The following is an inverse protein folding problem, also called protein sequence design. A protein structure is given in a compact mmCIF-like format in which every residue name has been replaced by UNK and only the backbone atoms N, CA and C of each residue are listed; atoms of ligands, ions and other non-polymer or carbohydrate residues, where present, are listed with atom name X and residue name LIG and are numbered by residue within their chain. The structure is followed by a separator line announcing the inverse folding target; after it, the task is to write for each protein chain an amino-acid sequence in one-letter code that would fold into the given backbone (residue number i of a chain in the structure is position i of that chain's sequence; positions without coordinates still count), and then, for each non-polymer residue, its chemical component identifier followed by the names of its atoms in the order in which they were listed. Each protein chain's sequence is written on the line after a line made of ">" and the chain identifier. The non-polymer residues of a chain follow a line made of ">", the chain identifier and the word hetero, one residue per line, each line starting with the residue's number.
data_IF_236472264326
#
_entry.id   IF_236472264326
#
_cell.length_a   1.000
_cell.length_b   1.000
_cell.length_c   1.000
_cell.angle_alpha   90.00
_cell.angle_beta   90.00
_cell.angle_gamma   90.00
#
_symmetry.space_group_name_H-M   'P 1'
#
loop_
_entity.id
_entity.type
_entity.pdbx_description
1 polymer ?
#
# COMPACT_ATOMS: atom_id res chain seq x y z
N UNK A 1 -12.98 -27.11 -6.43
CA UNK A 1 -12.48 -26.09 -6.33
C UNK A 1 -12.26 -25.21 -5.53
N UNK A 2 -11.35 -24.59 -5.46
CA UNK A 2 -10.29 -23.09 -4.94
C UNK A 2 -11.33 -22.02 -4.77
N UNK A 3 -11.76 -21.34 -3.37
CA UNK A 3 -12.82 -20.80 -3.72
C UNK A 3 -11.84 -19.19 -4.47
N UNK A 4 -12.56 -18.90 -5.32
CA UNK A 4 -12.10 -17.65 -5.98
C UNK A 4 -11.96 -16.70 -5.47
N UNK A 5 -10.65 -15.61 -5.78
CA UNK A 5 -10.10 -13.91 -5.00
C UNK A 5 -11.39 -13.77 -5.18
N UNK A 6 -11.49 -13.13 -3.94
CA UNK A 6 -12.70 -12.26 -3.56
C UNK A 6 -12.75 -11.01 -4.75
N UNK A 7 -11.15 -10.29 -5.01
CA UNK A 7 -10.96 -8.97 -5.66
C UNK A 7 -11.38 -9.68 -7.18
N UNK A 8 -10.59 -10.02 -7.36
CA UNK A 8 -10.81 -10.85 -8.98
C UNK A 8 -11.80 -11.17 -9.27
N UNK A 9 -12.83 -11.73 -8.34
CA UNK A 9 -14.13 -12.52 -8.94
C UNK A 9 -15.08 -11.66 -8.88
N UNK A 10 -14.78 -10.70 -7.74
CA UNK A 10 -16.01 -9.42 -8.23
C UNK A 10 -15.75 -8.98 -9.18
N UNK A 11 -14.61 -8.54 -9.74
CA UNK A 11 -13.85 -7.78 -11.27
C UNK A 11 -14.34 -8.98 -12.25
N UNK A 12 -14.49 -9.74 -12.38
CA UNK A 12 -14.93 -10.54 -13.25
C UNK A 12 -16.67 -10.55 -13.71
N UNK A 13 -17.23 -10.72 -12.08
CA UNK A 13 -18.59 -10.32 -12.25
C UNK A 13 -19.22 -9.03 -12.46
N UNK A 14 -18.25 -7.63 -12.30
CA UNK A 14 -18.76 -6.42 -12.73
C UNK A 14 -18.60 -6.44 -14.17
N UNK A 15 -17.53 -7.02 -14.57
CA UNK A 15 -17.04 -7.02 -16.11
C UNK A 15 -18.45 -7.51 -16.97
N UNK A 16 -18.87 -8.98 -16.30
CA UNK A 16 -20.26 -9.65 -16.90
C UNK A 16 -21.25 -8.69 -16.92
N UNK A 17 -21.55 -8.31 -15.92
CA UNK A 17 -22.77 -7.15 -15.79
C UNK A 17 -23.02 -6.27 -16.71
N UNK A 18 -24.18 -6.38 -17.46
CA UNK A 18 -24.49 -5.14 -18.28
C UNK A 18 -25.41 -4.13 -17.93
N UNK A 19 -25.61 -4.05 -16.74
CA UNK A 19 -26.46 -2.89 -16.44
C UNK A 19 -26.27 -1.69 -16.87
N UNK A 20 -26.85 -0.45 -16.78
CA UNK A 20 -26.23 0.67 -17.04
C UNK A 20 -25.84 1.42 -15.81
N UNK A 21 -24.73 2.13 -15.53
CA UNK A 21 -24.46 3.09 -14.14
C UNK A 21 -24.08 2.15 -13.15
N UNK A 22 -23.62 0.88 -13.58
CA UNK A 22 -22.70 0.03 -12.88
C UNK A 22 -21.45 0.91 -12.38
N UNK A 23 -21.22 0.88 -10.81
CA UNK A 23 -19.95 0.82 -10.51
C UNK A 23 -19.21 0.23 -9.87
N UNK A 24 -17.78 0.13 -9.76
CA UNK A 24 -17.21 -0.79 -8.89
C UNK A 24 -15.83 0.13 -7.81
N UNK A 25 -16.34 -0.61 -7.01
CA UNK A 25 -16.00 0.59 -5.54
C UNK A 25 -14.62 -0.96 -4.84
N UNK A 26 -14.45 -2.17 -5.32
CA UNK A 26 -14.06 -3.10 -4.58
C UNK A 26 -12.42 -2.80 -5.26
N UNK A 27 -12.02 -2.53 -6.46
CA UNK A 27 -10.57 -2.97 -6.82
C UNK A 27 -9.95 -1.36 -6.50
N UNK A 28 -9.01 -1.72 -5.52
CA UNK A 28 -8.22 -0.20 -5.37
C UNK A 28 -7.48 0.44 -6.48
N UNK A 29 -7.87 1.05 -7.22
CA UNK A 29 -7.63 1.93 -8.27
C UNK A 29 -8.01 3.42 -8.51
N UNK A 30 -7.58 4.38 -8.70
CA UNK A 30 -7.72 5.59 -8.55
C UNK A 30 -8.54 6.07 -9.75
N UNK A 31 -9.54 6.67 -10.09
CA UNK A 31 -10.31 7.15 -11.09
C UNK A 31 -10.46 8.22 -10.86
N UNK A 32 -10.20 9.13 -12.33
CA UNK A 32 -10.35 10.65 -12.54
C UNK A 32 -11.99 10.75 -12.28
N UNK A 33 -11.93 12.49 -12.82
CA UNK A 33 -13.47 12.57 -13.17
C UNK A 33 -14.36 11.56 -14.27
N UNK A 34 -13.77 11.33 -14.88
CA UNK A 34 -14.58 10.43 -16.16
C UNK A 34 -14.31 9.18 -15.89
N UNK A 35 -14.29 8.93 -14.66
CA UNK A 35 -13.74 7.27 -14.03
C UNK A 35 -12.71 6.38 -14.61
N UNK A 36 -11.81 7.33 -15.64
CA UNK A 36 -10.55 6.50 -16.26
C UNK A 36 -9.31 6.81 -15.41
N UNK A 37 -8.64 5.89 -15.30
CA UNK A 37 -7.28 5.32 -14.75
C UNK A 37 -6.16 6.89 -15.23
N UNK A 38 -6.02 7.82 -14.57
CA UNK A 38 -5.17 8.99 -15.54
C UNK A 38 -2.99 8.45 -15.44
N UNK A 39 -3.35 9.23 -16.44
CA UNK A 39 -1.72 8.67 -17.13
C UNK A 39 -1.21 10.09 -16.83
N UNK A 40 -0.45 10.19 -15.60
CA UNK A 40 0.39 10.95 -15.21
C UNK A 40 1.09 12.04 -16.34
N UNK A 41 0.98 13.02 -16.29
CA UNK A 41 2.05 13.94 -17.50
C UNK A 41 3.65 13.99 -16.80
N UNK A 42 3.70 13.82 -15.71
CA UNK A 42 5.06 13.49 -15.24
C UNK A 42 6.12 12.23 -16.02
N UNK A 43 5.13 10.91 -16.01
CA UNK A 43 5.33 9.72 -16.53
C UNK A 43 5.44 10.10 -18.03
N UNK A 44 4.13 10.63 -18.42
CA UNK A 44 4.10 10.97 -20.05
C UNK A 44 5.44 11.26 -20.60
N UNK A 45 5.99 12.20 -19.63
CA UNK A 45 7.24 12.86 -20.42
C UNK A 45 8.33 12.14 -20.74
N UNK A 46 8.58 10.88 -19.32
CA UNK A 46 9.61 10.28 -19.42
C UNK A 46 9.47 9.12 -20.78
N UNK A 47 8.35 8.55 -20.69
CA UNK A 47 8.07 7.60 -21.78
C UNK A 47 7.82 8.56 -23.13
N UNK A 48 7.73 9.29 -23.48
CA UNK A 48 8.13 10.07 -25.03
C UNK A 48 9.21 10.18 -24.92
N UNK A 49 10.45 10.86 -23.71
CA UNK A 49 11.59 10.91 -24.11
C UNK A 49 12.21 9.71 -24.43
N UNK A 50 12.25 8.50 -23.68
CA UNK A 50 12.50 7.12 -23.63
C UNK A 50 12.33 6.70 -24.59
N UNK A 51 11.16 6.85 -25.45
CA UNK A 51 10.39 6.55 -26.84
C UNK A 51 11.19 7.16 -28.09
N UNK A 52 11.42 8.48 -27.89
CA UNK A 52 12.48 8.87 -28.94
C UNK A 52 13.62 8.60 -29.47
N UNK A 53 14.38 8.31 -27.72
CA UNK A 53 15.77 7.71 -27.56
C UNK A 53 16.09 6.26 -27.97
N UNK A 54 14.82 5.58 -28.09
CA UNK A 54 15.15 4.52 -28.81
C UNK A 54 16.23 3.19 -28.30
N UNK A 55 16.22 3.28 -27.03
CA UNK A 55 17.42 2.68 -26.56
C UNK A 55 16.80 0.57 -26.68
N UNK A 56 18.10 -0.09 -27.04
CA UNK A 56 17.53 -1.38 -27.02
C UNK A 56 17.08 -1.95 -25.20
N UNK A 57 16.47 -2.99 -24.89
CA UNK A 57 15.50 -3.74 -23.83
C UNK A 57 16.59 -4.92 -23.57
N UNK A 58 17.59 -4.47 -23.24
CA UNK A 58 18.34 -5.73 -22.41
C UNK A 58 18.10 -5.74 -20.89
N UNK A 59 18.55 -7.32 -20.79
CA UNK A 59 18.51 -7.81 -19.06
C UNK A 59 18.93 -6.50 -18.38
N UNK A 60 18.29 -6.48 -17.27
CA UNK A 60 18.47 -5.45 -16.16
C UNK A 60 19.55 -6.26 -15.48
N UNK A 61 20.43 -5.65 -14.36
CA UNK A 61 21.35 -6.50 -12.93
C UNK A 61 19.57 -6.59 -12.05
N UNK A 62 20.24 -7.72 -11.16
CA UNK A 62 19.24 -8.95 -10.80
C UNK A 62 18.25 -7.63 -9.71
N UNK A 63 19.46 -6.47 -9.45
CA UNK A 63 18.56 -6.03 -8.24
C UNK A 63 18.05 -4.44 -8.89
N UNK A 64 17.69 -4.55 -10.21
CA UNK A 64 17.21 -3.57 -10.86
C UNK A 64 17.95 -2.34 -11.35
N UNK A 65 17.43 -1.14 -11.57
CA UNK A 65 18.25 -0.17 -11.96
C UNK A 65 18.90 0.93 -11.20
N UNK A 66 19.98 1.28 -11.05
CA UNK A 66 20.77 1.74 -9.46
C UNK A 66 20.86 3.32 -9.23
N UNK A 67 19.71 3.57 -10.59
CA UNK A 67 19.22 5.20 -10.02
C UNK A 67 17.81 4.87 -9.83
N UNK A 68 17.10 3.91 -10.23
CA UNK A 68 15.76 3.63 -9.29
C UNK A 68 15.82 3.46 -8.43
N UNK A 69 16.50 2.72 -7.78
CA UNK A 69 17.16 2.19 -6.43
C UNK A 69 16.99 2.93 -5.58
N UNK A 70 18.64 4.00 -5.81
CA UNK A 70 18.78 5.66 -5.10
C UNK A 70 17.75 6.21 -5.14
N UNK A 71 16.92 6.62 -6.27
CA UNK A 71 15.73 7.38 -6.26
C UNK A 71 14.75 7.12 -5.45
N UNK A 72 14.48 5.71 -5.05
CA UNK A 72 13.21 4.69 -4.53
C UNK A 72 13.81 5.15 -2.44
N UNK A 73 15.31 4.96 -1.92
CA UNK A 73 15.80 5.13 -1.43
C UNK A 73 15.75 6.11 -0.09
N UNK A 74 16.01 7.46 -1.58
CA UNK A 74 15.93 8.79 -0.96
C UNK A 74 14.10 9.35 -0.82
N UNK A 75 13.25 8.76 -1.76
CA UNK A 75 11.82 8.87 -1.29
C UNK A 75 11.52 8.48 0.03
N UNK A 76 12.04 7.52 0.46
CA UNK A 76 11.45 6.29 1.46
C UNK A 76 11.94 6.86 2.86
N UNK A 77 13.48 7.05 2.70
CA UNK A 77 14.09 7.29 3.99
C UNK A 77 14.32 8.62 4.30
N UNK A 78 14.19 9.37 3.17
CA UNK A 78 14.50 10.91 3.35
C UNK A 78 15.99 11.11 2.41
N UNK A 79 16.30 11.97 1.51
CA UNK A 79 17.57 12.57 1.20
C UNK A 79 18.53 12.47 2.22
N UNK A 80 18.30 12.83 3.60
CA UNK A 80 19.49 13.46 3.84
C UNK A 80 19.63 12.26 5.54
N UNK A 81 19.21 10.85 5.49
CA UNK A 81 18.79 9.77 6.16
C UNK A 81 20.45 8.90 6.37
N UNK A 82 20.87 9.31 7.59
CA UNK A 82 22.15 8.81 7.92
C UNK A 82 22.00 7.14 7.52
N UNK A 83 21.13 6.65 7.57
CA UNK A 83 21.15 4.96 6.79
C UNK A 83 21.78 5.00 5.85
N UNK A 84 21.42 5.98 4.48
CA UNK A 84 21.81 6.06 3.98
C UNK A 84 23.60 6.14 3.09
N UNK A 85 23.85 7.38 4.23
CA UNK A 85 25.15 7.93 4.36
C UNK A 85 26.02 6.63 4.42
N UNK A 86 25.65 5.76 5.86
CA UNK A 86 26.19 5.00 6.03
C UNK A 86 26.14 4.12 5.13
N UNK A 87 25.91 3.52 4.06
CA UNK A 87 24.93 2.67 3.29
C UNK A 87 24.70 1.35 3.77
N UNK A 88 23.60 1.49 4.90
CA UNK A 88 22.63 0.46 5.65
C UNK A 88 21.77 -0.20 4.93
N UNK A 89 21.46 0.14 3.70
CA UNK A 89 20.05 0.14 3.18
C UNK A 89 20.37 -0.80 2.00
N UNK A 90 19.85 -1.97 1.58
CA UNK A 90 20.11 -2.40 0.91
C UNK A 90 18.82 -2.79 0.10
N UNK A 91 18.45 -2.12 -1.26
CA UNK A 91 17.52 -2.44 -1.92
C UNK A 91 17.71 -2.69 -3.34
N UNK A 92 16.31 -3.39 -4.18
CA UNK A 92 15.92 -3.76 -4.97
C UNK A 92 14.48 -3.31 -5.55
N UNK A 93 14.32 -3.56 -7.18
CA UNK A 93 13.47 -3.44 -7.52
C UNK A 93 12.74 -4.45 -7.98
N UNK A 94 11.45 -4.35 -7.55
CA UNK A 94 11.01 -5.80 -7.62
C UNK A 94 9.68 -5.37 -8.79
N UNK A 95 8.78 -6.72 -8.82
CA UNK A 95 7.37 -6.96 -9.26
C UNK A 95 6.32 -6.24 -8.44
N UNK A 96 6.78 -4.94 -8.67
CA UNK A 96 5.07 -4.36 -7.39
C UNK A 96 5.91 -4.61 -6.03
N UNK A 97 4.44 -3.81 -5.26
CA UNK A 97 4.78 -4.10 -3.77
C UNK A 97 4.43 -5.59 -3.44
N UNK A 98 3.40 -6.43 -4.42
CA UNK A 98 3.61 -7.94 -4.20
C UNK A 98 4.93 -8.19 -4.33
N UNK A 99 5.62 -8.22 -5.29
CA UNK A 99 6.76 -8.94 -5.81
C UNK A 99 7.87 -8.34 -4.22
N UNK A 100 7.88 -7.57 -3.88
CA UNK A 100 8.77 -7.12 -2.74
C UNK A 100 8.10 -7.91 -1.21
N UNK A 101 7.15 -7.48 -1.36
CA UNK A 101 6.18 -8.38 -0.16
C UNK A 101 6.62 -9.95 0.05
N UNK A 102 6.68 -10.74 -1.59
CA UNK A 102 7.10 -11.89 -1.84
C UNK A 102 8.45 -12.28 -1.45
N UNK A 103 9.08 -11.55 -1.62
CA UNK A 103 10.72 -11.52 -2.00
C UNK A 103 11.24 -11.48 -1.16
N UNK A 104 10.63 -10.35 -0.14
CA UNK A 104 11.31 -10.39 2.06
C UNK A 104 10.90 -11.37 2.19
N UNK A 105 9.52 -12.55 1.91
CA UNK A 105 9.12 -13.40 2.40
C UNK A 105 10.10 -14.03 2.79
N UNK A 106 10.20 -14.92 1.14
CA UNK A 106 11.06 -15.88 0.92
C UNK A 106 12.59 -15.77 1.76
N UNK A 107 12.86 -14.43 1.65
CA UNK A 107 14.49 -14.44 2.14
C UNK A 107 14.48 -14.35 3.77
N UNK A 108 13.15 -13.80 4.63
CA UNK A 108 13.11 -13.87 5.93
C UNK A 108 12.44 -15.36 6.42
N UNK A 109 11.47 -16.08 5.24
CA UNK A 109 11.83 -17.98 5.88
C UNK A 109 13.45 -18.75 5.50
N UNK A 110 14.00 -18.15 5.05
CA UNK A 110 15.45 -18.68 4.76
C UNK A 110 16.05 -18.50 6.28
N UNK A 111 16.64 -16.75 6.45
CA UNK A 111 17.10 -16.13 7.51
C UNK A 111 16.96 -16.51 8.59
N UNK A 112 15.19 -16.61 9.25
CA UNK A 112 14.44 -17.33 10.15
C UNK A 112 13.48 -18.22 10.55
N UNK A 113 14.03 -19.68 10.01
CA UNK A 113 12.95 -20.47 9.96
C UNK A 113 11.91 -21.07 10.94
N UNK A 114 12.08 -20.29 11.92
CA UNK A 114 11.44 -20.60 13.43
C UNK A 114 10.06 -19.36 13.40
N UNK A 115 10.38 -18.01 12.72
CA UNK A 115 9.97 -16.89 12.73
C UNK A 115 8.27 -17.08 12.70
N UNK A 116 7.99 -16.40 13.06
CA UNK A 116 6.01 -15.80 13.19
C UNK A 116 6.19 -14.82 12.10
N UNK A 117 5.17 -14.46 11.60
CA UNK A 117 4.25 -13.27 10.97
C UNK A 117 3.25 -12.77 11.77
N UNK A 118 3.17 -11.87 12.53
CA UNK A 118 2.16 -10.70 12.97
C UNK A 118 1.87 -9.99 11.93
N UNK A 119 0.20 -10.17 11.28
CA UNK A 119 -0.08 -9.27 10.86
C UNK A 119 -1.68 -8.36 11.17
N UNK A 120 -2.03 -7.35 11.11
CA UNK A 120 -2.90 -6.57 11.58
C UNK A 120 -4.17 -7.63 11.31
N UNK A 121 -5.56 -7.34 12.12
CA UNK A 121 -6.98 -7.45 12.08
C UNK A 121 -7.64 -6.43 11.77
N UNK A 122 -8.56 -6.23 11.13
CA UNK A 122 -7.98 -6.80 9.70
C UNK A 122 -6.67 -6.08 9.25
N UNK A 123 -6.64 -6.75 7.94
CA UNK A 123 -5.25 -6.68 6.89
C UNK A 123 -5.58 -6.83 5.52
N UNK A 124 -4.13 -6.41 4.59
CA UNK A 124 -4.99 -6.56 2.88
C UNK A 124 -5.01 -8.14 2.95
N UNK A 125 -5.85 -8.88 2.15
CA UNK A 125 -6.11 -10.26 2.49
C UNK A 125 -4.94 -11.01 1.78
N UNK A 126 -4.37 -10.43 0.89
CA UNK A 126 -2.88 -11.32 0.52
C UNK A 126 -1.44 -10.95 1.23
N UNK A 127 -1.59 -10.53 2.22
CA UNK A 127 -0.46 -10.72 3.29
C UNK A 127 -0.48 -11.91 3.47
N UNK A 128 -1.59 -12.21 4.42
CA UNK A 128 -1.77 -13.46 4.62
C UNK A 128 -1.26 -14.44 3.93
N UNK A 129 -1.91 -14.80 2.28
CA UNK A 129 -1.51 -15.16 1.58
C UNK A 129 -0.30 -15.67 1.55
N UNK A 130 0.44 -14.37 1.18
CA UNK A 130 2.12 -14.57 0.81
C UNK A 130 3.02 -14.77 1.59
N UNK A 131 2.37 -14.09 3.08
CA UNK A 131 3.86 -15.22 4.00
C UNK A 131 3.48 -16.52 4.37
N UNK A 132 2.21 -16.76 4.43
CA UNK A 132 1.92 -18.57 4.49
C UNK A 132 2.17 -19.42 2.99
N UNK A 133 2.45 -18.76 2.31
CA UNK A 133 2.76 -19.31 1.07
C UNK A 133 4.06 -19.41 1.37
N UNK A 134 5.02 -18.17 1.53
CA UNK A 134 6.60 -18.40 1.97
C UNK A 134 6.73 -19.36 3.12
N UNK A 135 5.79 -20.20 3.91
CA UNK A 135 5.79 -21.17 4.70
C UNK A 135 6.07 -20.84 6.25
N UNK A 136 5.54 -19.53 6.95
CA UNK A 136 5.22 -18.79 7.85
C UNK A 136 4.08 -19.35 8.61
N UNK A 137 3.87 -19.58 9.74
CA UNK A 137 2.39 -19.43 10.80
C UNK A 137 2.12 -17.62 10.84
N UNK A 138 1.60 -17.58 9.70
CA UNK A 138 0.81 -16.28 10.59
C UNK A 138 -0.12 -15.98 11.45
N UNK A 139 -0.23 -14.95 12.25
CA UNK A 139 -1.06 -14.52 13.60
C UNK A 139 -1.12 -13.33 13.42
N UNK A 140 -2.42 -12.82 14.22
CA UNK A 140 -3.18 -11.73 13.57
C UNK A 140 -2.78 -11.29 15.23
N UNK A 141 -2.64 -9.62 15.20
CA UNK A 141 -2.58 -8.11 16.44
C UNK A 141 -3.80 -7.29 15.99
N UNK A 142 -4.42 -7.26 17.50
CA UNK A 142 -5.90 -6.55 17.26
C UNK A 142 -5.35 -4.74 16.28
N UNK A 143 -6.04 -4.22 15.58
CA UNK A 143 -6.26 -3.16 15.10
C UNK A 143 -7.35 -1.91 14.77
N UNK A 144 -8.53 -2.65 14.81
CA UNK A 144 -9.31 -2.06 14.24
C UNK A 144 -10.99 -2.46 15.24
N UNK A 145 -11.42 -1.38 15.99
CA UNK A 145 -12.18 -1.59 17.06
C UNK A 145 -13.49 -1.07 15.71
N UNK A 146 -14.34 -2.29 15.43
CA UNK A 146 -15.43 -2.02 14.78
C UNK A 146 -16.95 -1.04 15.64
N UNK A 147 -16.63 -0.91 16.87
CA UNK A 147 -17.49 -0.19 17.55
C UNK A 147 -17.07 1.36 17.72
N UNK A 148 -16.32 1.71 17.33
CA UNK A 148 -15.81 3.23 17.24
C UNK A 148 -15.51 3.45 15.84
N UNK A 149 -15.47 2.59 15.05
CA UNK A 149 -14.86 2.44 13.92
C UNK A 149 -13.37 2.94 13.58
N UNK A 150 -12.73 2.69 14.86
CA UNK A 150 -11.42 3.91 14.66
C UNK A 150 -10.10 2.26 15.00
N UNK A 151 -9.16 3.06 15.50
CA UNK A 151 -7.69 2.26 16.04
C UNK A 151 -8.24 1.50 17.27
N UNK A 152 -7.90 0.14 17.43
CA UNK A 152 -7.57 -0.44 19.29
C UNK A 152 -6.32 -0.45 18.95
N UNK A 153 -5.87 0.95 19.49
CA UNK A 153 -4.59 0.95 19.82
C UNK A 153 -3.89 0.36 21.13
N UNK A 154 -4.78 0.31 22.66
CA UNK A 154 -4.43 -0.49 23.56
C UNK A 154 -4.46 -1.67 22.93
N UNK A 155 -5.34 -2.77 22.54
CA UNK A 155 -5.29 -3.73 22.18
C UNK A 155 -4.01 -4.14 20.94
N UNK A 156 -3.88 -3.50 20.39
CA UNK A 156 -2.42 -3.75 19.48
C UNK A 156 -1.24 -4.05 20.29
N UNK A 157 -1.21 -2.72 21.09
CA UNK A 157 0.16 -2.66 22.07
C UNK A 157 0.33 -4.04 22.89
N UNK A 158 -0.77 -4.64 23.61
CA UNK A 158 -1.36 -5.50 23.96
C UNK A 158 -0.78 -6.73 24.09
N UNK A 159 -1.00 -7.05 22.03
CA UNK A 159 -0.86 -8.18 21.31
C UNK A 159 0.61 -7.95 21.09
N UNK A 160 1.21 -7.15 20.38
CA UNK A 160 2.39 -7.06 20.22
C UNK A 160 3.77 -7.34 21.30
N UNK A 161 3.13 -6.65 22.45
CA UNK A 161 3.67 -6.92 23.64
C UNK A 161 3.94 -8.36 23.93
N UNK A 162 2.52 -9.51 23.01
CA UNK A 162 3.01 -10.80 23.69
C UNK A 162 3.94 -11.59 22.99
N UNK A 163 4.16 -10.58 22.05
CA UNK A 163 4.99 -11.49 20.49
C UNK A 163 6.49 -11.86 21.63
N UNK A 164 6.43 -13.13 20.79
CA UNK A 164 8.13 -13.90 20.53
C UNK A 164 8.89 -12.91 19.91
N UNK A 165 10.35 -12.81 20.61
CA UNK A 165 11.38 -12.31 20.42
C UNK A 165 12.07 -12.36 18.74
N UNK A 166 12.24 -11.75 17.68
CA UNK A 166 12.50 -12.68 16.55
C UNK A 166 11.01 -12.55 15.31
N UNK A 167 10.09 -12.38 16.32
CA UNK A 167 8.99 -12.40 15.17
C UNK A 167 8.64 -11.21 14.27
N UNK A 168 8.37 -11.19 12.97
CA UNK A 168 8.39 -10.44 12.00
C UNK A 168 6.71 -9.78 12.27
N UNK A 169 6.43 -8.04 12.53
CA UNK A 169 5.93 -7.69 12.58
C UNK A 169 5.03 -6.92 11.11
N UNK A 170 3.99 -6.88 10.13
CA UNK A 170 3.75 -6.41 8.90
C UNK A 170 2.81 -5.30 9.50
N UNK A 171 3.63 -4.39 9.18
CA UNK A 171 3.24 -3.10 9.44
C UNK A 171 2.76 -2.31 7.95
N UNK A 172 1.18 -1.04 8.20
CA UNK A 172 1.39 -0.64 7.32
C UNK A 172 1.91 0.83 7.46
N UNK A 173 2.98 1.80 6.88
CA UNK A 173 3.37 3.28 7.03
C UNK A 173 2.38 3.91 7.11
N UNK A 174 1.03 3.45 6.18
CA UNK A 174 0.16 4.75 5.87
C UNK A 174 -1.14 4.01 5.14
N UNK A 175 -2.14 5.07 4.92
CA UNK A 175 -3.64 4.13 4.42
C UNK A 175 -3.37 3.19 4.59
N UNK A 176 -4.11 2.43 5.57
CA UNK A 176 -4.07 1.35 5.79
C UNK A 176 -4.99 0.52 5.52
N UNK A 177 -4.69 -0.73 4.55
CA UNK A 177 -5.47 -1.25 3.87
C UNK A 177 -6.18 -2.66 4.46
N UNK A 178 -7.46 -2.95 5.12
CA UNK A 178 -8.72 -2.02 4.69
C UNK A 178 -9.26 -1.08 5.67
N UNK A 179 -8.65 -0.48 6.42
CA UNK A 179 -9.50 0.33 7.36
C UNK A 179 -9.91 1.52 7.08
N UNK A 180 -8.53 2.54 6.39
CA UNK A 180 -8.46 3.86 6.47
C UNK A 180 -7.81 4.27 7.55
N UNK A 181 -7.97 3.47 8.52
CA UNK A 181 -7.38 4.31 10.45
C UNK A 181 -6.06 3.81 10.02
N UNK A 182 -5.23 4.64 10.48
CA UNK A 182 -3.44 5.08 10.49
C UNK A 182 -3.36 5.59 11.90
N UNK A 183 -2.16 5.05 12.24
CA UNK A 183 -1.75 5.30 13.46
C UNK A 183 -1.19 7.03 13.44
N UNK A 184 -1.31 8.09 14.72
CA UNK A 184 -0.99 8.91 14.80
C UNK A 184 1.01 8.63 15.36
N UNK A 185 1.65 10.30 14.88
CA UNK A 185 2.96 10.18 14.92
C UNK A 185 3.20 9.86 16.67
N UNK A 186 2.78 10.25 17.30
CA UNK A 186 2.97 9.46 18.99
C UNK A 186 2.50 8.22 18.82
N UNK A 187 1.49 7.60 18.53
CA UNK A 187 1.61 6.04 18.41
C UNK A 187 2.50 5.40 18.19
N UNK A 188 3.05 5.71 16.99
CA UNK A 188 4.00 5.43 15.79
C UNK A 188 5.57 5.00 16.61
N UNK A 189 5.94 6.37 17.69
CA UNK A 189 6.59 6.48 18.78
C UNK A 189 6.34 5.15 19.50
N UNK A 190 5.71 4.92 19.93
CA UNK A 190 5.37 3.71 20.89
C UNK A 190 5.28 2.75 20.32
N UNK A 191 4.82 2.55 19.30
CA UNK A 191 4.91 1.25 18.72
C UNK A 191 6.55 0.47 18.03
N UNK A 192 7.35 1.68 17.98
CA UNK A 192 8.56 1.35 17.39
C UNK A 192 9.23 1.32 19.12
N UNK A 193 8.58 2.34 19.83
CA UNK A 193 9.41 1.79 21.28
C UNK A 193 9.77 0.13 21.68
N UNK A 194 8.22 -0.33 21.79
CA UNK A 194 7.38 -2.00 22.02
C UNK A 194 8.28 -2.61 21.12
N UNK A 195 8.53 -2.60 20.04
CA UNK A 195 8.80 -3.16 18.61
C UNK A 195 10.83 -3.35 19.26
N UNK A 196 11.58 -2.25 19.08
CA UNK A 196 13.17 -2.20 19.81
C UNK A 196 13.39 -3.05 20.60
N UNK A 197 12.20 -3.02 22.77
CA UNK A 197 12.13 -3.71 23.56
C UNK A 197 11.62 -5.23 23.50
N UNK A 198 10.39 -5.40 22.27
CA UNK A 198 10.77 -6.88 22.62
C UNK A 198 11.47 -7.56 21.14
N UNK A 199 12.53 -6.87 20.71
CA UNK A 199 12.98 -7.43 19.42
C UNK A 199 12.84 -7.72 18.57
N UNK A 200 11.24 -7.23 17.96
CA UNK A 200 10.70 -7.70 16.86
C UNK A 200 11.21 -7.29 15.52
N UNK A 201 11.38 -8.07 14.95
CA UNK A 201 11.32 -7.61 13.21
C UNK A 201 10.24 -6.33 12.57
N UNK A 202 10.95 -5.77 12.33
CA UNK A 202 9.68 -4.95 11.37
C UNK A 202 9.89 -4.98 9.84
N UNK A 203 8.21 -5.05 8.96
CA UNK A 203 8.29 -5.72 7.76
C UNK A 203 7.16 -4.21 7.68
N UNK A 204 7.47 -3.85 7.37
CA UNK A 204 6.50 -2.21 6.86
C UNK A 204 6.02 -2.20 5.03
N UNK A 205 4.66 -2.52 5.40
CA UNK A 205 4.46 -2.04 3.87
C UNK A 205 3.68 -0.57 3.30
N UNK A 206 4.30 -0.20 2.62
CA UNK A 206 4.18 1.31 2.03
C UNK A 206 3.78 1.37 0.54
N UNK A 207 2.30 0.86 0.20
CA UNK A 207 1.90 1.02 -0.76
C UNK A 207 1.30 2.32 -1.63
N UNK A 208 0.88 3.29 -0.44
CA UNK A 208 0.33 4.24 -0.93
C UNK A 208 0.89 5.79 -0.35
N UNK A 209 2.27 5.41 -0.46
CA UNK A 209 2.89 6.82 -0.10
C UNK A 209 2.23 8.13 -1.06
N UNK A 210 2.01 9.14 -0.61
CA UNK A 210 1.41 10.61 -0.85
C UNK A 210 -0.21 10.70 -0.91
N UNK A 211 -0.61 9.70 -0.52
CA UNK A 211 -2.30 9.41 -0.44
C UNK A 211 -2.94 10.02 0.75
N UNK A 212 -2.10 10.46 1.95
CA UNK A 212 -2.78 10.70 2.90
C UNK A 212 -2.66 12.52 3.07
N UNK A 213 -1.38 12.51 3.11
CA UNK A 213 -0.95 13.86 4.13
C UNK A 213 0.34 14.39 2.97
N UNK A 214 0.83 13.72 2.13
CA UNK A 214 1.96 13.73 1.29
C UNK A 214 3.11 13.32 1.35
N UNK A 215 4.05 13.02 0.50
CA UNK A 215 5.50 11.75 0.37
C UNK A 215 6.10 11.64 1.31
N UNK A 216 6.35 12.93 1.90
CA UNK A 216 7.25 12.95 3.22
C UNK A 216 6.58 12.85 4.89
N UNK A 217 4.78 13.12 4.81
CA UNK A 217 4.53 12.85 6.16
C UNK A 217 4.11 11.46 6.16
N UNK A 218 3.75 11.14 4.57
CA UNK A 218 3.12 9.67 4.87
C UNK A 218 4.19 8.25 4.72
N UNK A 219 6.11 8.42 4.57
CA UNK A 219 6.73 8.41 5.28
C UNK A 219 7.05 8.07 6.43
N UNK A 220 6.53 8.94 7.49
CA UNK A 220 7.12 9.13 8.56
C UNK A 220 7.16 8.20 9.89
N UNK A 221 6.44 6.72 9.46
CA UNK A 221 6.68 5.59 10.18
C UNK A 221 8.15 5.12 9.70
N UNK A 222 8.18 5.21 8.41
CA UNK A 222 9.77 4.43 8.43
C UNK A 222 10.59 5.45 9.07
N UNK A 223 10.71 6.71 8.58
CA UNK A 223 11.72 7.91 8.97
C UNK A 223 11.77 7.57 10.38
N UNK A 224 10.59 7.22 11.49
CA UNK A 224 11.11 7.02 12.73
C UNK A 224 11.62 5.39 13.07
N UNK A 225 11.17 4.51 12.28
CA UNK A 225 11.92 3.17 12.44
C UNK A 225 13.52 3.38 12.15
N UNK A 226 14.02 4.28 11.14
CA UNK A 226 15.26 4.74 10.73
C UNK A 226 16.06 5.51 11.49
N UNK A 227 14.92 6.19 12.40
CA UNK A 227 16.13 7.09 13.40
C UNK A 227 16.02 6.48 14.98
N UNK A 228 15.56 5.24 14.98
CA UNK A 228 15.14 4.62 16.26
C UNK A 228 16.41 3.90 16.69
N UNK A 229 17.52 3.85 15.80
CA UNK A 229 18.69 2.71 16.41
C UNK A 229 18.19 1.26 16.64
N UNK A 230 17.08 0.59 15.99
CA UNK A 230 16.85 -0.87 15.49
C UNK A 230 17.99 -0.97 14.33
N UNK A 231 18.27 -1.87 14.99
CA UNK A 231 19.25 -2.39 13.71
C UNK A 231 18.91 -2.88 12.26
N UNK A 232 17.49 -3.47 12.33
CA UNK A 232 17.17 -3.92 10.92
C UNK A 232 15.80 -4.35 11.24
N UNK A 233 15.09 -3.85 10.06
CA UNK A 233 14.05 -3.79 9.52
C UNK A 233 13.49 -3.77 7.86
N UNK A 234 12.12 -4.39 7.43
CA UNK A 234 12.36 -4.34 5.97
C UNK A 234 11.29 -3.68 5.47
N UNK A 235 11.39 -2.82 4.14
CA UNK A 235 10.47 -1.90 3.75
C UNK A 235 10.08 -2.46 2.38
N UNK A 236 8.93 -2.56 1.87
CA UNK A 236 7.97 -2.92 0.88
C UNK A 236 7.24 -1.79 0.21
N UNK A 237 7.78 -1.10 -0.79
CA UNK A 237 7.51 -0.40 -1.50
C UNK A 237 6.57 -0.52 -3.07
N UNK A 238 5.42 0.60 -3.08
CA UNK A 238 4.85 -0.03 -4.36
C UNK A 238 4.50 1.54 -5.55
N UNK A 239 4.57 1.57 -6.30
CA UNK A 239 4.28 2.80 -7.81
C UNK A 239 3.11 2.72 -8.25
N UNK A 240 2.80 1.20 -7.84
CA UNK A 240 1.41 1.07 -8.81
C UNK A 240 0.54 2.24 -8.28
N UNK A 241 0.23 2.80 -7.46
CA UNK A 241 -0.69 3.84 -7.25
C UNK A 241 -0.59 5.22 -7.33
N UNK A 242 1.35 5.66 -6.50
CA UNK A 242 1.59 6.83 -7.09
C UNK A 242 1.91 7.48 -7.77
N UNK A 243 2.31 6.68 -8.95
CA UNK A 243 2.49 6.74 -10.57
C UNK A 243 1.58 6.53 -11.44
N UNK A 244 0.45 5.58 -10.99
CA UNK A 244 -0.81 5.08 -11.85
C UNK A 244 -0.31 4.40 -12.47
N UNK A 245 0.82 3.30 -12.49
CA UNK A 245 1.47 2.72 -13.04
C UNK A 245 1.20 0.98 -12.66
N UNK A 246 -0.25 0.77 -12.40
CA UNK A 246 -0.63 -0.35 -11.92
C UNK A 246 -0.11 -1.51 -12.72
N UNK A 247 -0.58 -1.34 -14.10
CA UNK A 247 0.19 -2.67 -15.03
C UNK A 247 1.41 -2.94 -15.43
N UNK A 248 2.33 -1.85 -14.98
CA UNK A 248 3.89 -1.94 -15.16
C UNK A 248 4.59 -2.93 -13.81
N UNK A 249 3.93 -2.99 -12.80
CA UNK A 249 4.32 -3.82 -11.69
C UNK A 249 5.88 -3.58 -10.89
N UNK A 250 5.41 -2.42 -10.91
CA UNK A 250 7.05 -1.59 -10.24
C UNK A 250 6.81 -1.25 -8.38
N UNK A 251 7.98 -2.02 -7.98
CA UNK A 251 7.74 -1.58 -6.02
C UNK A 251 9.36 -1.96 -6.18
N UNK A 252 9.52 -1.71 -5.15
CA UNK A 252 11.00 -2.37 -4.67
C UNK A 252 11.04 -2.69 -2.75
N UNK A 253 12.20 -3.85 -2.38
CA UNK A 253 12.50 -4.02 -1.31
C UNK A 253 13.73 -3.39 -0.57
N UNK A 254 13.32 -2.99 0.20
CA UNK A 254 14.38 -1.95 0.95
C UNK A 254 14.64 -2.66 2.40
N UNK A 255 15.91 -3.45 2.53
CA UNK A 255 16.37 -3.71 3.69
C UNK A 255 17.44 -3.34 4.29
N UNK A 256 16.73 -2.70 5.39
CA UNK A 256 18.16 -2.03 6.33
C UNK A 256 19.19 -3.13 7.25
N UNK A 257 20.27 -3.13 7.19
CA UNK A 257 21.00 -3.90 7.82
C UNK A 257 21.77 -3.05 8.98
N UNK A 258 22.01 -3.54 10.04
CA UNK A 258 23.04 -3.25 11.15
C UNK A 258 24.30 -2.57 10.92
N UNK A 259 24.61 -2.75 9.70
CA UNK A 259 26.14 -2.52 9.10
C UNK A 259 26.11 -2.08 8.06
N UNK A 260 26.70 -1.34 7.10
CA UNK A 260 27.33 -1.50 5.42
C UNK A 260 27.44 -2.99 4.82
N UNK A 261 28.08 -3.79 5.70
CA UNK A 261 28.96 -5.17 5.45
C UNK A 261 27.72 -6.18 5.61
N UNK A 262 26.92 -5.59 6.24
CA UNK A 262 25.60 -6.42 6.75
C UNK A 262 24.74 -6.26 5.64
N UNK A 263 24.13 -5.32 4.95
CA UNK A 263 23.36 -4.62 3.69
C UNK A 263 24.22 -4.96 2.64
N UNK A 264 24.90 -5.36 2.44
CA UNK A 264 25.98 -5.78 1.41
C UNK A 264 25.16 -7.11 1.20
N UNK A 265 25.81 -8.39 2.41
CA UNK A 265 25.77 -9.54 2.41
C UNK A 265 23.98 -9.70 2.22
N UNK A 266 23.06 -9.32 2.89
CA UNK A 266 21.73 -9.38 2.54
C UNK A 266 21.38 -8.73 1.23
N UNK A 267 22.05 -8.15 0.64
CA UNK A 267 21.81 -7.55 -1.23
C UNK A 267 22.19 -8.86 -1.96
N UNK A 268 23.04 -9.17 -1.44
CA UNK A 268 23.41 -10.55 -2.01
C UNK A 268 22.48 -11.90 -1.66
N UNK A 269 22.01 -11.70 -1.00
CA UNK A 269 20.83 -12.79 -0.18
C UNK A 269 19.79 -13.02 -1.29
N UNK A 270 19.17 -11.16 -1.21
CA UNK A 270 18.20 -11.04 -2.04
C UNK A 270 17.94 -11.20 -3.73
N UNK A 271 19.52 -10.49 -4.40
CA UNK A 271 19.66 -11.18 -5.45
C UNK A 271 19.18 -12.78 -5.60
N UNK A 272 19.77 -13.71 -5.01
CA UNK A 272 19.56 -14.81 -5.05
C UNK A 272 18.23 -15.32 -5.17
N UNK A 273 17.26 -14.56 -4.33
CA UNK A 273 15.86 -14.89 -4.38
C UNK A 273 15.15 -13.96 -5.09
N UNK A 274 15.28 -12.96 -5.75
CA UNK A 274 14.79 -12.46 -7.09
C UNK A 274 15.25 -13.49 -8.36
N UNK A 275 16.47 -13.58 -8.44
CA UNK A 275 16.80 -15.11 -9.45
C UNK A 275 15.85 -16.04 -9.85
N UNK A 276 15.56 -16.72 -8.25
CA UNK A 276 15.18 -17.94 -8.53
C UNK A 276 13.86 -17.56 -8.27
N UNK A 277 13.14 -16.71 -8.16
CA UNK A 277 11.80 -15.86 -8.74
C UNK A 277 11.30 -15.50 -9.94
N UNK A 278 11.93 -14.63 -10.20
CA UNK A 278 11.76 -14.23 -11.71
C UNK A 278 12.95 -13.51 -12.18
N UNK A 279 13.86 -14.11 -12.06
CA UNK A 279 15.56 -13.57 -12.65
C UNK A 279 15.81 -12.20 -12.41
N UNK A 280 15.33 -11.49 -12.93
CA UNK A 280 15.16 -9.53 -13.26
C UNK A 280 14.26 -8.87 -13.47
N UNK A 281 13.88 -7.86 -12.48
CA UNK A 281 12.84 -7.16 -12.86
C UNK A 281 12.59 -6.64 -14.35
N UNK A 282 11.37 -5.91 -14.72
CA UNK A 282 11.44 -5.19 -15.87
C UNK A 282 11.71 -3.90 -16.15
N UNK A 283 11.85 -3.50 -16.82
CA UNK A 283 12.71 -2.30 -17.65
C UNK A 283 11.67 -1.10 -17.20
N UNK A 284 10.46 -1.10 -18.11
CA UNK A 284 9.67 -0.15 -18.46
C UNK A 284 9.64 0.96 -16.97
N UNK A 285 8.77 0.22 -16.53
CA UNK A 285 8.42 1.24 -15.20
C UNK A 285 9.15 1.68 -14.19
N UNK A 286 10.08 0.44 -14.39
CA UNK A 286 11.46 1.31 -13.19
C UNK A 286 12.09 2.47 -13.79
N UNK A 287 12.11 2.30 -15.31
CA UNK A 287 13.04 3.53 -16.18
C UNK A 287 12.42 4.65 -15.49
N UNK A 288 10.56 4.74 -15.93
CA UNK A 288 9.55 5.91 -15.58
C UNK A 288 10.18 6.25 -14.59
N UNK A 289 9.58 5.69 -13.28
CA UNK A 289 10.39 6.02 -11.91
C UNK A 289 11.55 6.91 -11.72
N UNK A 290 12.57 5.97 -12.57
CA UNK A 290 13.82 6.52 -12.04
C UNK A 290 14.04 8.03 -13.04
N UNK A 291 13.15 8.10 -13.94
CA UNK A 291 13.03 9.36 -14.90
C UNK A 291 12.43 10.67 -14.26
N UNK A 292 11.04 10.48 -13.52
CA UNK A 292 10.51 11.10 -12.83
C UNK A 292 11.37 11.61 -11.76
N UNK A 293 11.65 11.14 -10.49
CA UNK A 293 12.20 11.08 -9.50
C UNK A 293 13.95 11.22 -9.91
N UNK A 294 14.50 11.29 -11.26
CA UNK A 294 15.66 11.95 -11.08
C UNK A 294 15.61 13.56 -11.65
N UNK A 295 14.58 13.53 -12.21
CA UNK A 295 14.31 15.09 -12.53
C UNK A 295 13.67 16.19 -11.35
N UNK A 296 14.35 17.14 -10.87
CA UNK A 296 13.78 18.10 -9.91
C UNK A 296 12.56 18.59 -10.88
N UNK A 297 12.29 19.18 -11.73
CA UNK A 297 11.32 19.71 -12.44
C UNK A 297 10.33 18.49 -12.28
N UNK A 298 10.59 17.00 -13.12
CA UNK A 298 9.36 16.22 -13.26
C UNK A 298 9.17 15.77 -11.87
N UNK A 299 9.82 15.89 -10.65
CA UNK A 299 9.35 15.50 -9.23
C UNK A 299 8.63 16.30 -8.48
N UNK A 300 8.65 17.80 -8.81
CA UNK A 300 8.04 18.43 -8.40
C UNK A 300 5.97 18.50 -9.09
N UNK A 301 6.32 18.14 -10.57
CA UNK A 301 5.04 17.96 -10.83
C UNK A 301 4.23 17.07 -10.98
N UNK A 302 5.15 15.80 -10.73
CA UNK A 302 4.47 14.41 -9.59
C UNK A 302 4.07 14.18 -8.49
N UNK A 303 4.61 15.17 -8.22
CA UNK A 303 3.93 15.39 -6.36
C UNK A 303 2.77 16.59 -6.66
N UNK A 304 2.66 17.52 -7.54
CA UNK A 304 1.61 18.68 -7.73
C UNK A 304 0.35 17.49 -8.21
N UNK A 305 0.46 16.43 -9.19
CA UNK A 305 -0.60 15.42 -9.87
C UNK A 305 -1.19 14.52 -8.37
N UNK A 306 -0.03 14.06 -7.73
CA UNK A 306 -0.63 13.14 -6.66
C UNK A 306 -1.15 14.10 -5.76
N UNK A 307 -0.97 15.34 -5.29
CA UNK A 307 -1.47 15.80 -4.60
C UNK A 307 -2.90 16.95 -4.71
N UNK A 308 -3.23 16.96 -6.48
CA UNK A 308 -4.69 16.57 -6.81
C UNK A 308 -5.23 15.45 -6.95
N UNK A 309 -4.58 14.06 -6.93
CA UNK A 309 -5.51 12.80 -6.81
C UNK A 309 -6.16 12.87 -5.03
N UNK A 310 -5.12 13.13 -3.99
CA UNK A 310 -5.45 13.30 -2.76
C UNK A 310 -6.67 13.58 -2.38
N UNK A 311 -6.32 15.46 -2.61
CA UNK A 311 -7.56 16.61 -2.57
C UNK A 311 -8.83 16.07 -3.16
N UNK A 312 -8.57 15.31 -4.47
CA UNK A 312 -10.13 14.79 -4.88
C UNK A 312 -10.93 13.80 -4.42
N UNK A 313 -9.60 12.79 -3.87
CA UNK A 313 -10.37 11.48 -3.10
C UNK A 313 -10.76 11.97 -1.19
N UNK A 314 -9.90 12.84 -1.07
CA UNK A 314 -10.43 14.18 0.42
C UNK A 314 -12.11 14.37 -0.03
N UNK A 315 -12.30 15.13 -1.02
CA UNK A 315 -13.46 15.79 -1.15
C UNK A 315 -14.58 14.92 -1.82
N UNK A 316 -14.12 13.29 -2.55
CA UNK A 316 -15.30 12.59 -2.95
C UNK A 316 -15.55 11.97 -0.69
N UNK A 317 -14.73 11.73 0.01
CA UNK A 317 -14.98 11.27 0.87
C UNK A 317 -15.98 12.38 2.14
N UNK A 318 -15.61 13.77 1.98
CA UNK A 318 -16.35 15.17 2.27
C UNK A 318 -17.76 14.41 2.14
N UNK A 319 -18.17 14.59 0.44
CA UNK A 319 -19.23 14.98 0.20
C UNK A 319 -20.02 13.63 0.17
N UNK A 320 -19.50 12.33 0.56
CA UNK A 320 -20.10 11.33 0.44
C UNK A 320 -20.79 11.12 1.89
N UNK A 321 -19.59 11.83 3.10
CA UNK A 321 -20.34 12.05 4.06
C UNK A 321 -21.84 13.12 4.32
N UNK A 322 -21.39 14.07 4.02
CA UNK A 322 -22.29 15.24 3.81
C UNK A 322 -23.86 14.56 3.15
N UNK A 323 -23.79 13.81 2.47
CA UNK A 323 -24.52 13.43 1.84
C UNK A 323 -25.73 12.33 2.66
N UNK A 324 -24.89 11.19 2.88
CA UNK A 324 -25.55 10.03 4.25
C UNK A 324 -25.74 11.35 5.25
N UNK A 325 -25.58 11.70 5.90
CA UNK A 325 -25.80 12.85 7.09
C UNK A 325 -27.40 13.36 6.69
N UNK A 326 -27.22 13.96 5.14
CA UNK A 326 -28.39 15.09 4.69
C UNK A 326 -29.76 13.76 4.52
N UNK A 327 -29.39 12.65 4.80
CA UNK A 327 -30.41 10.95 4.78
C UNK A 327 -30.79 10.74 6.05
N UNK A 328 -29.79 11.40 6.84
CA UNK A 328 -30.58 11.07 8.37
C UNK A 328 -29.26 9.70 9.03
N UNK A 329 -27.99 9.66 7.93
CA UNK A 329 -27.27 8.79 8.60
C UNK A 329 -25.92 9.27 8.80
N UNK A 330 -25.95 10.41 10.05
CA UNK A 330 -24.70 10.71 10.56
C UNK A 330 -24.01 10.01 10.79
N UNK A 331 -24.64 8.50 10.83
CA UNK A 331 -23.29 7.68 12.14
C UNK A 331 -22.35 7.52 10.78
N UNK A 332 -22.05 7.39 9.49
CA UNK A 332 -21.00 7.54 8.38
C UNK A 332 -19.99 8.52 8.52
N UNK A 333 -20.53 9.37 9.65
CA UNK A 333 -19.15 10.64 10.33
C UNK A 333 -17.74 10.23 9.88
N UNK A 334 -17.22 9.15 11.19
CA UNK A 334 -16.16 8.13 10.68
C UNK A 334 -15.58 8.42 9.60
N UNK A 335 -16.17 7.84 8.30
CA UNK A 335 -15.34 7.75 6.87
C UNK A 335 -14.84 9.18 6.44
N UNK A 336 -15.04 10.28 7.05
CA UNK A 336 -14.12 11.24 6.79
C UNK A 336 -12.80 11.06 7.47
N UNK A 337 -12.50 10.70 8.66
CA UNK A 337 -11.26 10.40 9.43
C UNK A 337 -10.80 9.25 8.85
N UNK A 338 -11.02 8.52 7.60
CA UNK A 338 -10.01 7.61 7.22
C UNK A 338 -9.37 8.09 6.37
N UNK A 339 -7.65 7.49 6.05
CA UNK A 339 -7.04 7.87 5.08
C UNK A 339 -7.29 6.81 3.81
N UNK A 340 -6.12 7.70 2.97
CA UNK A 340 -5.89 6.81 1.44
C UNK A 340 -7.08 6.23 0.57
N UNK A 341 -7.00 5.41 -0.10
CA UNK A 341 -8.32 5.14 -0.95
C UNK A 341 -9.30 4.39 -1.08
N UNK A 342 -9.56 3.80 0.41
CA UNK A 342 -10.18 3.03 1.13
C UNK A 342 -11.31 3.77 2.10
N UNK A 343 -12.18 3.20 2.31
CA UNK A 343 -12.75 3.34 3.41
C UNK A 343 -13.88 1.90 3.60
N UNK A 344 -13.62 2.08 4.96
CA UNK A 344 -14.33 0.47 5.88
C UNK A 344 -15.33 0.93 6.01
N UNK A 345 -16.60 0.90 5.54
CA UNK A 345 -17.57 1.51 5.83
C UNK A 345 -18.62 1.13 6.82
N UNK A 346 -18.57 -0.62 7.79
CA UNK A 346 -19.67 -1.00 8.59
C UNK A 346 -20.19 -1.46 8.05
N UNK A 347 -20.70 -1.70 6.56
CA UNK A 347 -21.81 -2.14 6.00
C UNK A 347 -21.25 -3.64 5.90
N UNK A 348 -22.61 -4.44 6.42
CA UNK A 348 -22.31 -6.22 6.63
C UNK A 348 -22.34 -6.77 5.36
N UNK A 349 -22.05 -7.98 5.23
CA UNK A 349 -21.88 -8.58 3.58
C UNK A 349 -23.16 -8.77 3.49
N UNK A 350 -24.00 -8.75 3.72
CA UNK A 350 -25.94 -8.99 3.71
C UNK A 350 -25.86 -7.69 3.01
N UNK A 351 -25.39 -6.45 3.16
CA UNK A 351 -25.92 -4.84 3.22
C UNK A 351 -24.94 -4.61 1.65
N UNK A 352 -23.47 -5.14 1.54
CA UNK A 352 -22.75 -5.44 0.11
C UNK A 352 -23.17 -6.16 -0.67
N UNK A 353 -24.18 -7.74 -0.60
CA UNK A 353 -24.66 -8.10 -1.72
C UNK A 353 -25.59 -7.50 -2.04
N UNK A 354 -26.83 -6.62 -1.23
CA UNK A 354 -27.69 -6.27 -1.75
C UNK A 354 -27.32 -4.31 -2.66
N UNK A 355 -26.09 -3.85 -2.29
CA UNK A 355 -25.51 -3.16 -3.22
C UNK A 355 -25.53 -3.55 -4.88
N UNK A 356 -25.02 -5.00 -4.26
CA UNK A 356 -24.37 -5.64 -5.83
C UNK A 356 -25.69 -5.95 -6.82
N UNK A 357 -26.65 -6.34 -5.79
CA UNK A 357 -27.77 -6.87 -6.58
C UNK A 357 -28.87 -6.12 -7.06
N UNK A 358 -29.19 -5.41 -6.38
CA UNK A 358 -30.09 -4.35 -6.48
C UNK A 358 -29.85 -2.93 -7.38
N UNK A 359 -28.23 -2.30 -6.87
CA UNK A 359 -28.18 -1.23 -7.39
C UNK A 359 -26.82 -1.17 -8.72
N UNK A 360 -26.11 -2.15 -8.64
CA UNK A 360 -25.18 -2.89 -10.04
C UNK A 360 -23.90 -2.09 -8.94
N UNK A 361 -24.03 -2.23 -7.85
CA UNK A 361 -22.45 -1.21 -6.67
C UNK A 361 -22.06 -2.23 -6.17
N UNK A 362 -20.78 -2.52 -6.95
CA UNK A 362 -19.25 -3.64 -6.79
C UNK A 362 -18.85 -3.06 -5.65
N UNK A 363 -18.69 -3.92 -3.94
CA UNK A 363 -17.69 -3.77 -2.99
C UNK A 363 -16.86 -4.91 -2.93
N UNK A 364 -16.03 -4.90 -1.96
CA UNK A 364 -16.08 -5.80 -1.03
C UNK A 364 -16.76 -6.32 0.42
N UNK A 365 -17.32 -7.64 -0.02
CA UNK A 365 -17.91 -8.45 0.88
C UNK A 365 -17.37 -8.07 2.74
N UNK A 366 -16.30 -7.59 3.09
CA UNK A 366 -15.89 -6.58 4.65
C UNK A 366 -16.49 -5.07 4.38
N UNK A 367 -16.82 -5.03 3.10
CA UNK A 367 -17.46 -3.40 3.65
C UNK A 367 -16.27 -2.65 2.84
N UNK A 368 -15.29 -2.85 2.75
CA UNK A 368 -14.70 -2.46 2.08
C UNK A 368 -14.76 -1.19 0.69
N UNK A 369 -14.94 0.08 0.54
CA UNK A 369 -14.95 0.72 -0.58
C UNK A 369 -13.87 1.39 -0.76
N UNK A 370 -13.58 1.78 -2.19
CA UNK A 370 -12.43 2.27 -2.71
C UNK A 370 -13.18 4.07 -3.27
N UNK A 371 -13.06 4.95 -2.54
CA UNK A 371 -13.43 6.03 -2.30
C UNK A 371 -12.59 6.41 -3.37
N UNK A 372 -11.70 6.48 -3.75
CA UNK A 372 -10.82 7.03 -5.34
C UNK A 372 -11.50 6.35 -6.63
N UNK A 373 -12.44 5.78 -6.57
CA UNK A 373 -13.02 5.38 -7.64
C UNK A 373 -14.09 6.19 -7.49
N UNK A 374 -14.40 6.53 -6.87
CA UNK A 374 -15.84 7.89 -6.55
C UNK A 374 -15.83 9.27 -7.29
N UNK A 375 -16.44 10.11 -8.21
CA UNK A 375 -16.77 11.25 -8.83
C UNK A 375 -18.32 11.34 -9.24
N UNK A 376 -17.56 12.86 -9.17
CA UNK A 376 -19.01 14.04 -9.45
C UNK A 376 -20.15 12.87 -10.07
N UNK A 377 -20.34 12.33 -10.57
CA UNK A 377 -21.05 11.58 -11.63
C UNK A 377 -22.12 10.27 -11.05
N UNK A 378 -20.87 9.63 -10.18
CA UNK A 378 -21.52 8.32 -9.05
C UNK A 378 -21.86 8.63 -8.01
N UNK A 379 -21.30 9.67 -7.19
CA UNK A 379 -21.52 9.85 -5.82
C UNK A 379 -22.89 9.91 -5.73
N UNK A 380 -24.02 10.42 -5.96
CA UNK A 380 -25.35 10.70 -5.58
C UNK A 380 -25.68 8.71 -5.74
N UNK A 381 -25.42 8.59 -6.90
CA UNK A 381 -25.74 6.84 -7.12
C UNK A 381 -25.04 6.33 -5.93
N UNK A 382 -24.32 6.27 -5.42
CA UNK A 382 -23.35 5.17 -4.59
C UNK A 382 -23.69 5.93 -3.04
N UNK A 383 -24.41 7.13 -2.57
CA UNK A 383 -24.71 7.28 -1.41
C UNK A 383 -26.09 7.11 -1.12
N UNK A 384 -27.40 7.26 -1.99
CA UNK A 384 -28.42 6.64 -2.20
C UNK A 384 -28.64 5.06 -2.21
N UNK A 385 -27.73 4.38 -2.69
CA UNK A 385 -27.83 3.23 -2.78
C UNK A 385 -27.16 2.65 -1.46
N UNK A 386 -26.12 3.31 -0.67
CA UNK A 386 -25.79 2.96 0.64
C UNK A 386 -26.65 3.68 1.38
N UNK A 387 -27.02 4.24 1.26
CA UNK A 387 -28.91 4.34 2.20
C UNK A 387 -30.04 3.62 2.03
N UNK A 388 -30.20 3.59 1.21
CA UNK A 388 -30.89 2.35 0.94
C UNK A 388 -31.36 0.79 1.95
N UNK A 389 -29.54 0.32 1.69
CA UNK A 389 -29.23 -0.60 2.39
C UNK A 389 -28.76 -0.60 3.85
N UNK A 390 -28.69 0.95 3.96
CA UNK A 390 -28.32 0.86 6.12
C UNK A 390 -29.89 1.35 6.59
N UNK A 391 -31.13 1.21 5.63
CA UNK A 391 -32.27 1.62 6.49
C UNK A 391 -32.66 0.46 7.02
#
# INVERSE_FOLDING_TARGET
>A
MTPGDPILGMTEAFVADKRPGKVNLGVGIYCDEQGKIPLLRAVREVEEAMAREGKPRGYLPIDGLAAYDQATQRLVFGAESPLLEAGRVATSQTIGGSGALRVGADLLRKALPKAKVAISSPSWENHRVVFTAAGFEVVDYAYYDAATHGLDFPGMLADLGKLEPGTVVLLHACCHNPTGVDLTVEQWQQVVALVKERNLLPFIDMAYQGFDKGTDADAAAVRLFAASGIDSFVVANSYSKSFSLYGERVGALSIVGATREEAQRVQSLVKRTIRSNYSSPATHGGALVAGVLGSAELRVLWESELAEMRERIHAMRAGMVEKLAAQGLGRYEFIQRQAGMFSYSGLSKAQVDRLREEFAIYAIGTGRICVAALNRANLDTVVNAVAAVSK
#
